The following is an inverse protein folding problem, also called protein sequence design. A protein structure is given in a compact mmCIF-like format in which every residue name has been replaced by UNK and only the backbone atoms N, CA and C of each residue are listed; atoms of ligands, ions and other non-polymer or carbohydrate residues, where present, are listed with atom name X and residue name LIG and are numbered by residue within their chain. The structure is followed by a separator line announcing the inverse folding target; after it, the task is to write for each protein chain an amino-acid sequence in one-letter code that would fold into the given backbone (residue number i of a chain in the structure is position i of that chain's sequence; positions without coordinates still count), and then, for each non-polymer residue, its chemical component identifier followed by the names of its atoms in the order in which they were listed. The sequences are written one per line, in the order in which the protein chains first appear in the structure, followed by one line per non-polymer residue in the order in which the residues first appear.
data_IF_851523807746
#
_entry.id   IF_851523807746
#
_cell.length_a   1.000
_cell.length_b   1.000
_cell.length_c   1.000
_cell.angle_alpha   90.00
_cell.angle_beta   90.00
_cell.angle_gamma   90.00
#
_symmetry.space_group_name_H-M   'P 1'
#
loop_
_entity.id
_entity.type
_entity.pdbx_description
1 polymer ?
#
# COMPACT_ATOMS: atom_id res chain seq x y z
N UNK A 1 -14.46 -14.03 -8.97
CA UNK A 1 -13.77 -12.94 -10.11
C UNK A 1 -12.01 -12.75 -10.20
N UNK A 2 -11.78 -12.84 -10.96
CA UNK A 2 -9.77 -13.82 -10.63
C UNK A 2 -9.67 -11.17 -10.84
N UNK A 3 -9.02 -11.64 -9.80
CA UNK A 3 -8.64 -10.45 -9.03
C UNK A 3 -7.45 -9.48 -10.02
N UNK A 4 -7.13 -10.23 -11.06
CA UNK A 4 -5.99 -9.30 -11.73
C UNK A 4 -6.32 -9.62 -13.20
N UNK A 5 -7.51 -9.79 -13.23
CA UNK A 5 -8.25 -10.43 -14.68
C UNK A 5 -8.92 -8.23 -14.93
N UNK A 6 -7.96 -8.21 -15.98
CA UNK A 6 -8.39 -6.71 -16.96
C UNK A 6 -8.84 -7.06 -18.43
N UNK A 7 -9.32 -6.57 -18.74
CA UNK A 7 -9.89 -6.92 -20.63
C UNK A 7 -9.74 -5.85 -21.21
N UNK A 8 -9.85 -5.67 -22.54
CA UNK A 8 -10.16 -4.74 -23.66
C UNK A 8 -10.79 -5.44 -24.43
N UNK A 9 -12.11 -6.09 -25.16
CA UNK A 9 -12.52 -6.40 -25.93
C UNK A 9 -13.34 -5.80 -27.11
N UNK A 10 -12.92 -6.60 -28.17
CA UNK A 10 -13.88 -6.26 -29.46
C UNK A 10 -15.35 -6.52 -29.76
N UNK A 11 -16.07 -6.17 -30.10
CA UNK A 11 -17.28 -6.66 -30.62
C UNK A 11 -17.15 -6.59 -32.00
N UNK A 12 -17.98 -7.24 -33.24
CA UNK A 12 -18.43 -6.85 -34.17
C UNK A 12 -20.28 -6.26 -34.59
N UNK A 13 -20.71 -5.36 -34.85
CA UNK A 13 -22.33 -4.99 -34.42
C UNK A 13 -22.74 -5.64 -35.91
N UNK A 14 -23.99 -5.54 -35.66
CA UNK A 14 -24.96 -6.72 -36.94
C UNK A 14 -24.47 -5.54 -38.19
N UNK A 15 -24.27 -4.06 -38.17
CA UNK A 15 -23.82 -3.15 -39.43
C UNK A 15 -22.61 -3.39 -39.56
N UNK A 16 -21.91 -4.45 -39.12
CA UNK A 16 -20.36 -4.59 -39.47
C UNK A 16 -19.18 -3.65 -38.75
N UNK A 17 -20.11 -2.45 -38.02
CA UNK A 17 -18.85 -1.70 -36.97
C UNK A 17 -18.73 -2.36 -35.79
N UNK A 18 -17.52 -1.55 -35.90
CA UNK A 18 -16.42 -2.52 -34.31
C UNK A 18 -17.01 -1.49 -33.23
N UNK A 19 -16.99 -2.08 -31.96
CA UNK A 19 -17.56 -1.86 -30.72
C UNK A 19 -16.37 -2.38 -29.30
N UNK A 20 -15.58 -1.67 -28.96
CA UNK A 20 -14.22 -1.62 -28.17
C UNK A 20 -14.55 -1.13 -26.93
N UNK A 21 -14.41 -2.05 -25.47
CA UNK A 21 -15.17 -1.72 -24.31
C UNK A 21 -13.86 -2.61 -23.25
N UNK A 22 -14.18 -1.63 -22.00
CA UNK A 22 -13.26 -2.41 -20.86
C UNK A 22 -14.43 -3.29 -20.30
N UNK A 23 -14.18 -4.74 -19.92
CA UNK A 23 -14.17 -5.03 -18.65
C UNK A 23 -13.52 -5.87 -17.47
N UNK A 24 -14.03 -6.55 -16.41
CA UNK A 24 -13.23 -7.63 -15.65
C UNK A 24 -13.78 -9.04 -16.18
N UNK A 25 -14.51 -8.91 -17.17
CA UNK A 25 -15.29 -10.63 -16.68
C UNK A 25 -16.04 -10.35 -18.38
N UNK A 26 -15.36 -11.01 -19.24
CA UNK A 26 -15.58 -10.85 -20.73
C UNK A 26 -17.15 -11.49 -21.31
N UNK A 27 -17.41 -12.69 -20.28
CA UNK A 27 -18.53 -13.14 -21.21
C UNK A 27 -19.29 -13.21 -20.25
N UNK A 28 -19.83 -12.32 -18.99
CA UNK A 28 -20.50 -12.29 -18.54
C UNK A 28 -21.09 -10.79 -19.84
N UNK A 29 -20.02 -9.89 -20.05
CA UNK A 29 -20.13 -8.37 -20.72
C UNK A 29 -20.77 -8.74 -22.04
N UNK A 30 -20.09 -9.95 -22.76
CA UNK A 30 -20.99 -10.67 -24.02
C UNK A 30 -22.12 -10.97 -23.96
N UNK A 31 -22.74 -11.36 -22.87
CA UNK A 31 -23.71 -11.86 -22.55
C UNK A 31 -25.19 -11.01 -22.47
N UNK A 32 -24.50 -9.59 -21.69
CA UNK A 32 -25.47 -8.54 -21.31
C UNK A 32 -25.61 -7.90 -22.74
N UNK A 33 -24.51 -7.63 -23.52
CA UNK A 33 -24.71 -6.81 -24.80
C UNK A 33 -25.57 -7.81 -25.60
N UNK A 34 -25.72 -9.11 -25.71
CA UNK A 34 -26.55 -10.26 -26.60
C UNK A 34 -28.13 -10.04 -25.92
N UNK A 35 -28.27 -10.03 -24.86
CA UNK A 35 -29.81 -9.63 -24.23
C UNK A 35 -29.92 -8.07 -24.07
N UNK A 36 -29.46 -6.89 -24.85
CA UNK A 36 -29.63 -5.80 -25.17
C UNK A 36 -29.33 -5.13 -23.92
N UNK A 37 -29.35 -5.62 -22.66
CA UNK A 37 -28.41 -4.67 -21.55
C UNK A 37 -27.29 -4.25 -21.98
N UNK A 38 -26.67 -4.27 -22.82
CA UNK A 38 -25.16 -3.75 -22.94
C UNK A 38 -25.27 -2.32 -23.10
N UNK A 39 -23.89 -1.61 -23.68
CA UNK A 39 -24.39 -0.13 -24.00
C UNK A 39 -24.83 0.27 -24.97
N UNK A 40 -25.55 1.39 -24.47
CA UNK A 40 -26.78 2.51 -26.26
C UNK A 40 -26.32 2.07 -27.38
N UNK A 41 -24.87 2.31 -27.70
CA UNK A 41 -24.77 1.69 -28.59
C UNK A 41 -24.64 0.13 -29.98
N UNK A 42 -24.20 -0.51 -28.68
CA UNK A 42 -24.46 -1.94 -29.03
C UNK A 42 -25.83 -2.47 -29.17
N UNK A 43 -26.57 -2.10 -28.11
CA UNK A 43 -27.99 -2.07 -28.11
C UNK A 43 -28.73 -2.16 -29.59
N UNK A 44 -28.54 -0.61 -30.06
CA UNK A 44 -29.25 0.06 -31.42
C UNK A 44 -28.31 -0.72 -32.41
N UNK A 45 -27.03 -1.53 -32.27
CA UNK A 45 -26.22 -1.81 -33.64
C UNK A 45 -26.50 -3.33 -33.51
N UNK A 46 -26.82 -4.02 -33.08
CA UNK A 46 -27.45 -5.56 -32.42
C UNK A 46 -27.59 -6.93 -33.56
N UNK A 47 -27.32 -7.70 -34.02
CA UNK A 47 -27.00 -8.33 -33.10
C UNK A 47 -25.04 -8.03 -32.98
N UNK A 48 -24.57 -8.79 -31.53
CA UNK A 48 -23.28 -8.34 -31.64
C UNK A 48 -22.14 -9.78 -32.10
N UNK A 49 -21.17 -9.53 -32.05
CA UNK A 49 -20.47 -11.23 -31.82
C UNK A 49 -19.10 -10.74 -31.34
N UNK A 50 -18.69 -11.15 -30.50
CA UNK A 50 -17.13 -11.06 -29.56
C UNK A 50 -15.82 -11.49 -30.83
N UNK A 51 -15.10 -10.47 -31.09
CA UNK A 51 -14.15 -11.01 -31.88
C UNK A 51 -12.78 -11.23 -31.21
N UNK A 52 -12.39 -10.48 -30.52
CA UNK A 52 -11.15 -10.50 -29.76
C UNK A 52 -11.46 -10.01 -28.42
N UNK A 53 -10.06 -10.49 -27.43
CA UNK A 53 -10.07 -10.09 -26.39
C UNK A 53 -8.62 -10.03 -26.26
N UNK A 54 -8.26 -8.53 -25.18
CA UNK A 54 -6.83 -8.64 -24.45
C UNK A 54 -6.85 -9.16 -23.26
N UNK A 55 -6.13 -9.56 -22.83
CA UNK A 55 -5.60 -9.43 -21.51
C UNK A 55 -4.50 -8.59 -20.62
N UNK A 56 -4.70 -8.05 -19.65
CA UNK A 56 -4.07 -7.46 -18.55
C UNK A 56 -4.52 -7.67 -17.28
N UNK A 57 -3.21 -7.29 -16.72
CA UNK A 57 -2.75 -7.16 -14.85
C UNK A 57 -3.42 -6.17 -14.34
N UNK A 58 -3.22 -4.69 -15.10
CA UNK A 58 -3.83 -3.98 -14.34
C UNK A 58 -5.31 -2.54 -15.23
N UNK A 59 -5.77 -2.03 -14.49
CA UNK A 59 -7.03 -1.50 -14.70
C UNK A 59 -6.64 -0.80 -16.13
N UNK A 60 -5.46 0.33 -15.56
CA UNK A 60 -4.65 1.52 -16.72
C UNK A 60 -3.88 0.94 -17.83
N UNK A 61 -3.64 -0.33 -17.75
CA UNK A 61 -3.43 -0.95 -19.02
C UNK A 61 -4.06 -1.01 -20.00
N UNK A 62 -5.27 -2.14 -19.37
CA UNK A 62 -6.66 -2.54 -20.02
C UNK A 62 -7.10 -1.09 -21.06
N UNK A 63 -7.23 0.02 -20.32
CA UNK A 63 -8.29 1.08 -20.43
C UNK A 63 -7.16 2.00 -21.66
N UNK A 64 -5.75 1.92 -21.05
CA UNK A 64 -4.76 2.35 -22.36
C UNK A 64 -4.86 2.04 -23.86
N UNK A 65 -4.77 0.54 -23.58
CA UNK A 65 -5.32 -0.54 -24.92
C UNK A 65 -6.85 -0.13 -25.73
N UNK A 66 -7.22 -0.07 -24.91
CA UNK A 66 -9.31 0.39 -25.24
C UNK A 66 -8.80 1.91 -26.17
N UNK A 67 -8.48 2.62 -25.25
CA UNK A 67 -8.27 4.35 -25.71
C UNK A 67 -7.40 4.68 -27.11
N UNK A 68 -6.15 3.85 -27.37
CA UNK A 68 -5.62 4.15 -28.49
C UNK A 68 -6.47 3.04 -29.57
N UNK A 69 -6.72 1.39 -28.79
CA UNK A 69 -7.48 1.03 -30.36
C UNK A 69 -8.35 1.74 -30.91
N UNK A 70 -9.49 2.59 -30.03
CA UNK A 70 -10.33 3.36 -30.37
C UNK A 70 -9.95 4.40 -31.30
N UNK A 71 -9.02 4.92 -31.35
CA UNK A 71 -8.55 6.15 -32.29
C UNK A 71 -7.91 5.46 -33.72
N UNK A 72 -7.37 4.32 -33.76
CA UNK A 72 -7.13 4.07 -35.10
C UNK A 72 -8.27 3.90 -36.64
N UNK A 73 -7.88 4.02 -37.40
CA UNK A 73 -8.65 3.50 -38.49
C UNK A 73 -9.64 2.72 -38.73
N UNK A 74 -10.36 2.45 -40.04
CA UNK A 74 -10.82 0.96 -39.65
C UNK A 74 -9.74 -0.02 -40.33
N UNK A 75 -9.24 -0.02 -41.36
CA UNK A 75 -8.12 -0.93 -42.11
C UNK A 75 -7.09 -1.10 -40.93
N UNK A 76 -6.21 -0.28 -39.73
CA UNK A 76 -5.58 -0.47 -38.88
C UNK A 76 -6.36 -1.66 -37.92
N UNK A 77 -7.73 -1.34 -37.20
CA UNK A 77 -8.15 -2.34 -36.77
C UNK A 77 -8.25 -3.76 -37.10
N UNK A 78 -8.59 -3.82 -38.32
CA UNK A 78 -8.86 -5.00 -39.20
C UNK A 78 -7.25 -5.55 -39.18
N UNK A 79 -6.47 -5.30 -39.74
CA UNK A 79 -5.31 -5.25 -39.45
C UNK A 79 -4.78 -6.11 -38.08
N UNK A 80 -5.17 -5.56 -36.73
CA UNK A 80 -4.51 -5.84 -35.74
C UNK A 80 -5.35 -7.32 -35.67
N UNK A 81 -6.89 -7.20 -35.81
CA UNK A 81 -7.88 -8.36 -35.36
C UNK A 81 -7.37 -9.65 -36.04
N UNK A 82 -7.00 -9.42 -37.63
CA UNK A 82 -6.01 -10.31 -38.31
C UNK A 82 -5.11 -11.16 -37.97
N UNK A 83 -3.55 -10.23 -37.57
CA UNK A 83 -2.93 -10.92 -36.61
C UNK A 83 -3.39 -11.41 -35.00
N UNK A 84 -4.51 -10.99 -34.78
CA UNK A 84 -4.86 -11.96 -33.20
C UNK A 84 -5.53 -13.11 -33.61
N UNK A 85 -5.64 -13.38 -34.96
CA UNK A 85 -6.24 -14.33 -35.00
C UNK A 85 -5.28 -15.98 -35.04
N UNK A 86 -3.96 -15.51 -35.33
CA UNK A 86 -2.84 -16.18 -35.11
C UNK A 86 -1.92 -16.25 -33.25
N UNK A 87 -2.79 -15.25 -32.67
CA UNK A 87 -1.52 -15.13 -31.48
C UNK A 87 -2.28 -14.20 -30.80
N UNK A 88 -2.51 -14.41 -29.19
CA UNK A 88 -2.67 -13.31 -28.01
C UNK A 88 -3.28 -12.08 -28.77
N UNK A 89 -4.20 -11.20 -28.10
CA UNK A 89 -4.50 -9.77 -28.74
C UNK A 89 -3.78 -9.15 -27.67
N UNK A 90 -2.94 -9.30 -26.81
CA UNK A 90 -2.03 -8.23 -25.77
C UNK A 90 -0.59 -8.37 -26.22
N UNK A 91 -0.60 -9.58 -26.88
CA UNK A 91 0.82 -9.17 -27.48
C UNK A 91 0.80 -8.57 -29.36
N UNK A 92 -0.17 -8.76 -29.87
CA UNK A 92 -0.62 -8.01 -30.93
C UNK A 92 -0.40 -6.52 -30.94
N UNK A 93 -1.10 -5.99 -29.64
CA UNK A 93 -1.39 -4.67 -29.48
C UNK A 93 0.44 -4.13 -28.93
N UNK A 94 1.10 -4.78 -28.32
CA UNK A 94 2.12 -4.17 -27.57
C UNK A 94 3.03 -3.92 -28.66
N UNK A 95 3.26 -5.05 -29.88
CA UNK A 95 4.08 -4.87 -31.25
C UNK A 95 3.48 -3.82 -32.25
N UNK A 96 2.48 -3.76 -32.39
CA UNK A 96 1.66 -3.24 -33.78
C UNK A 96 0.47 -1.51 -33.10
N UNK A 97 0.09 -2.08 -32.03
CA UNK A 97 -1.13 -0.54 -31.77
C UNK A 97 0.63 0.68 -31.13
N UNK A 98 0.26 2.22 -31.88
CA UNK A 98 1.29 2.94 -31.68
C UNK A 98 1.20 3.90 -30.65
N UNK A 99 2.23 3.47 -29.63
CA UNK A 99 2.38 4.24 -28.39
C UNK A 99 1.61 3.91 -27.41
N UNK A 100 1.37 2.32 -27.41
CA UNK A 100 1.38 1.47 -26.46
C UNK A 100 2.16 0.68 -25.95
N UNK A 101 3.39 -0.01 -26.58
CA UNK A 101 4.57 -0.12 -26.18
C UNK A 101 4.46 -1.61 -25.06
N UNK A 102 5.28 -2.22 -24.66
CA UNK A 102 5.99 -3.28 -23.93
C UNK A 102 4.93 -2.46 -22.54
N UNK A 103 5.34 -4.10 -21.47
CA UNK A 103 4.93 -3.67 -19.85
C UNK A 103 5.22 -2.77 -19.04
N UNK A 104 4.34 -2.08 -18.70
CA UNK A 104 4.63 -0.88 -17.74
C UNK A 104 4.93 -1.35 -16.32
N UNK A 105 5.64 -0.93 -15.24
CA UNK A 105 5.85 -0.57 -14.26
C UNK A 105 4.73 -1.40 -13.05
N UNK A 106 3.30 -0.55 -13.36
CA UNK A 106 1.91 -1.00 -12.67
C UNK A 106 1.70 -2.15 -13.46
N UNK A 107 2.19 -2.76 -14.03
CA UNK A 107 1.40 -4.16 -15.08
C UNK A 107 1.90 -5.18 -13.87
N UNK A 108 3.77 -5.13 -14.49
CA UNK A 108 4.89 -5.52 -13.89
C UNK A 108 4.62 -5.91 -12.59
N UNK A 109 4.04 -5.46 -11.86
CA UNK A 109 3.83 -5.66 -9.92
C UNK A 109 2.63 -6.17 -9.95
N UNK A 110 1.72 -6.09 -10.98
CA UNK A 110 0.29 -6.96 -10.89
C UNK A 110 0.33 -7.81 -11.36
N UNK A 111 1.38 -8.21 -12.43
CA UNK A 111 1.69 -9.87 -12.91
C UNK A 111 2.38 -10.79 -12.05
N UNK A 112 3.14 -10.17 -11.62
CA UNK A 112 3.66 -10.89 -11.10
C UNK A 112 3.10 -10.83 -9.07
N UNK A 113 2.77 -10.23 -8.76
CA UNK A 113 1.54 -10.21 -7.33
C UNK A 113 0.84 -11.39 -7.84
N UNK A 114 0.08 -11.75 -8.84
CA UNK A 114 -0.63 -12.75 -9.32
C UNK A 114 -0.06 -13.87 -9.76
N UNK A 115 1.25 -13.95 -9.89
CA UNK A 115 2.11 -15.28 -9.49
C UNK A 115 2.50 -15.89 -8.60
N UNK A 116 2.49 -14.81 -7.81
CA UNK A 116 3.06 -15.25 -6.31
C UNK A 116 2.01 -15.21 -5.03
N UNK A 117 0.81 -15.50 -5.71
CA UNK A 117 -0.69 -15.32 -4.74
C UNK A 117 -0.63 -16.68 -3.78
N UNK A 118 -0.80 -16.77 -2.65
CA UNK A 118 -1.22 -17.84 -1.82
C UNK A 118 -2.18 -17.81 -0.94
N UNK A 119 -3.53 -18.24 -1.41
CA UNK A 119 -4.65 -18.13 -0.89
C UNK A 119 -4.81 -18.60 0.65
N UNK A 120 -4.03 -19.48 0.74
CA UNK A 120 -3.28 -20.42 2.58
C UNK A 120 -3.11 -18.90 3.59
N UNK A 121 -1.87 -18.34 2.75
CA UNK A 121 -1.67 -17.02 3.46
C UNK A 121 -2.54 -16.18 3.19
N UNK A 122 -2.99 -15.62 2.27
CA UNK A 122 -4.05 -14.37 2.94
C UNK A 122 -4.89 -14.70 3.73
N UNK A 123 -5.43 -16.08 3.84
CA UNK A 123 -6.53 -16.28 5.08
C UNK A 123 -6.18 -16.44 6.35
N UNK A 124 -4.64 -16.60 6.56
CA UNK A 124 -3.94 -16.07 7.70
C UNK A 124 -3.96 -14.62 7.56
N UNK A 125 -3.53 -13.70 6.79
CA UNK A 125 -3.30 -12.23 6.83
C UNK A 125 -4.32 -11.45 6.94
N UNK A 126 -5.78 -11.96 6.85
CA UNK A 126 -7.02 -11.04 6.36
C UNK A 126 -7.40 -10.76 8.51
N UNK A 127 -7.38 -11.75 9.00
CA UNK A 127 -7.69 -11.39 10.39
C UNK A 127 -6.61 -10.55 11.35
N UNK A 128 -5.02 -10.57 10.65
CA UNK A 128 -4.21 -9.62 11.27
C UNK A 128 -4.25 -8.23 10.67
N UNK A 129 -4.93 -7.91 9.45
CA UNK A 129 -5.01 -6.70 9.36
C UNK A 129 -6.46 -6.66 9.12
N UNK A 130 -7.05 -5.82 9.82
CA UNK A 130 -8.98 -6.02 10.06
C UNK A 130 -9.24 -4.93 9.57
N UNK A 131 -8.17 -3.65 9.42
CA UNK A 131 -8.52 -2.05 8.36
C UNK A 131 -8.55 -2.76 7.08
N UNK A 132 -7.73 -3.42 6.46
CA UNK A 132 -7.99 -4.18 5.21
C UNK A 132 -8.85 -4.78 4.56
N UNK A 133 -9.88 -4.10 4.18
CA UNK A 133 -11.23 -4.88 3.03
C UNK A 133 -9.76 -6.04 2.44
N UNK A 134 -10.39 -7.36 3.20
CA UNK A 134 -10.19 -8.79 2.35
C UNK A 134 -10.43 -9.28 0.96
N UNK A 135 -10.70 -8.53 0.20
CA UNK A 135 -11.24 -8.65 -1.44
C UNK A 135 -9.43 -7.91 -1.73
N UNK A 136 -9.04 -6.81 -0.90
CA UNK A 136 -7.64 -6.23 -1.64
C UNK A 136 -6.77 -7.09 -1.08
N UNK A 137 -6.82 -8.39 -0.34
CA UNK A 137 -5.69 -9.14 0.27
C UNK A 137 -5.46 -10.15 -1.00
N UNK A 138 -3.85 -9.64 -1.45
CA UNK A 138 -3.62 -11.28 -2.38
C UNK A 138 -3.45 -12.35 -1.87
N UNK A 139 -2.36 -12.06 -0.43
CA UNK A 139 -1.50 -13.18 -0.34
C UNK A 139 -0.20 -13.58 -0.71
N UNK A 140 0.79 -12.09 -0.47
CA UNK A 140 1.80 -12.78 -1.28
C UNK A 140 3.26 -12.80 -0.26
N UNK A 141 3.93 -13.62 0.40
CA UNK A 141 4.83 -13.66 1.21
C UNK A 141 5.83 -12.13 1.09
N UNK A 142 6.21 -11.95 2.55
CA UNK A 142 7.40 -11.14 2.24
C UNK A 142 8.67 -10.97 1.43
N UNK A 143 9.26 -12.84 1.67
CA UNK A 143 9.93 -12.75 0.21
C UNK A 143 9.97 -12.13 -0.65
N UNK A 144 9.01 -12.98 -1.47
CA UNK A 144 8.43 -12.46 -2.52
C UNK A 144 7.96 -11.64 -3.40
N UNK A 145 7.23 -10.41 -2.08
CA UNK A 145 7.37 -9.41 -2.20
C UNK A 145 8.51 -8.30 -2.21
N UNK A 146 9.33 -8.68 -1.14
CA UNK A 146 10.99 -7.95 -1.90
C UNK A 146 11.40 -7.95 -2.87
N UNK A 147 11.31 -9.42 -3.42
CA UNK A 147 11.92 -9.42 -4.62
C UNK A 147 11.15 -8.99 -5.91
N UNK A 148 10.13 -8.62 -5.88
CA UNK A 148 9.16 -7.98 -7.08
C UNK A 148 9.58 -6.46 -6.64
N UNK A 149 9.51 -5.80 -5.51
CA UNK A 149 10.08 -4.17 -5.62
C UNK A 149 11.24 -4.27 -5.70
N UNK A 150 12.13 -5.29 -5.82
CA UNK A 150 13.58 -5.01 -6.36
C UNK A 150 13.60 -4.95 -7.88
N UNK A 151 12.82 -6.10 -8.39
CA UNK A 151 12.89 -5.91 -9.76
C UNK A 151 12.02 -4.41 -10.36
N UNK A 152 11.13 -4.27 -9.91
CA UNK A 152 10.34 -3.03 -10.20
C UNK A 152 11.09 -1.70 -10.33
N UNK A 153 11.92 -1.83 -8.77
CA UNK A 153 13.15 -0.58 -9.31
C UNK A 153 14.19 -0.37 -10.19
N UNK A 154 14.44 -1.03 -10.71
CA UNK A 154 14.82 -1.71 -11.76
C UNK A 154 14.65 -1.37 -13.09
N UNK A 155 13.62 -0.69 -13.18
CA UNK A 155 12.67 -0.14 -14.20
C UNK A 155 12.55 0.86 -14.42
N UNK A 156 13.09 1.66 -16.02
CA UNK A 156 13.33 2.96 -16.33
C UNK A 156 11.77 3.93 -15.90
N UNK A 157 10.56 2.73 -16.12
CA UNK A 157 9.57 3.30 -15.86
C UNK A 157 8.90 3.45 -14.08
N UNK A 158 9.82 2.78 -13.26
CA UNK A 158 9.71 2.23 -12.10
C UNK A 158 8.71 3.86 -11.44
N UNK A 159 9.32 5.13 -11.51
CA UNK A 159 8.07 6.25 -10.99
C UNK A 159 7.00 6.13 -11.33
N UNK A 160 6.70 5.61 -12.46
CA UNK A 160 4.83 5.43 -12.96
C UNK A 160 4.28 4.62 -11.52
N UNK A 161 4.72 3.60 -10.88
CA UNK A 161 4.09 2.87 -10.24
C UNK A 161 4.42 3.69 -8.50
N UNK A 162 5.40 4.63 -8.55
CA UNK A 162 5.36 5.16 -6.83
C UNK A 162 4.66 6.30 -7.10
N UNK A 163 4.07 6.66 -8.59
CA UNK A 163 2.94 7.65 -8.43
C UNK A 163 1.53 7.42 -8.48
N UNK A 164 1.29 5.86 -9.38
CA UNK A 164 0.20 5.35 -9.36
C UNK A 164 -1.14 5.05 -7.84
N UNK A 165 -0.72 6.15 -7.46
CA UNK A 165 -1.81 6.12 -6.10
C UNK A 165 -3.24 6.47 -6.23
N UNK A 166 -4.18 6.06 -5.24
CA UNK A 166 -4.06 5.40 -4.46
C UNK A 166 -3.62 3.73 -4.84
N UNK A 167 -3.39 2.69 -4.92
CA UNK A 167 -2.81 1.55 -4.88
C UNK A 167 -3.68 0.60 -4.49
N UNK A 168 -4.48 -0.23 -5.25
CA UNK A 168 -5.67 -0.64 -5.05
C UNK A 168 -5.43 -2.18 -3.99
N UNK A 169 -4.20 -2.76 -4.15
CA UNK A 169 -3.79 -4.22 -3.70
C UNK A 169 -3.32 -3.78 -1.88
N UNK A 170 -3.32 -4.79 -1.27
CA UNK A 170 -2.76 -4.50 -0.02
C UNK A 170 -1.29 -5.05 -0.39
N UNK A 171 -0.90 -5.75 -1.43
CA UNK A 171 0.61 -5.95 -1.40
C UNK A 171 1.56 -4.81 -1.88
N UNK A 172 0.21 -4.14 -3.03
CA UNK A 172 1.01 -3.19 -3.99
C UNK A 172 1.76 -2.31 -3.18
N UNK A 173 0.90 -1.83 -1.96
CA UNK A 173 1.21 -0.76 -1.03
C UNK A 173 2.62 -1.44 -0.29
N UNK A 174 2.77 -2.51 0.29
CA UNK A 174 4.19 -3.19 0.22
C UNK A 174 5.28 -3.13 -0.68
N UNK A 175 5.05 -3.49 -2.23
CA UNK A 175 5.93 -3.53 -2.88
C UNK A 175 6.53 -1.78 -3.04
N UNK A 176 5.52 -0.73 -2.85
CA UNK A 176 5.50 0.37 -3.17
C UNK A 176 6.95 0.50 -1.54
N UNK A 177 6.57 0.47 -0.62
CA UNK A 177 6.68 0.80 0.42
C UNK A 177 8.51 0.00 0.29
N UNK A 178 9.23 -0.75 -0.18
CA UNK A 178 10.21 -1.84 -0.23
C UNK A 178 10.85 -1.12 -1.62
N UNK A 179 10.05 -0.77 -2.46
CA UNK A 179 10.96 -0.01 -3.72
C UNK A 179 11.59 1.84 -3.08
N UNK A 180 10.74 2.17 -1.70
CA UNK A 180 11.45 3.35 -1.40
C UNK A 180 12.42 3.03 -0.52
N UNK A 181 12.48 1.88 -0.16
CA UNK A 181 13.78 1.21 0.66
C UNK A 181 14.75 1.28 0.44
N UNK A 182 14.68 1.13 -1.34
CA UNK A 182 16.01 0.97 -2.22
C UNK A 182 16.33 2.43 -2.57
N UNK A 183 16.16 3.28 -2.23
CA UNK A 183 16.11 4.79 -2.55
C UNK A 183 17.29 5.31 -1.52
N UNK A 184 18.18 5.64 -2.30
CA UNK A 184 19.27 6.05 -1.46
C UNK A 184 19.48 7.81 -1.25
N UNK A 185 18.75 8.39 -2.40
CA UNK A 185 18.73 10.26 -2.01
C UNK A 185 17.65 10.45 -1.59
N UNK A 186 17.85 11.44 -0.33
CA UNK A 186 16.96 12.01 -0.05
C UNK A 186 16.16 12.72 -0.17
N UNK A 187 16.80 14.03 -1.24
CA UNK A 187 15.85 14.40 -1.65
C UNK A 187 14.30 14.06 -2.76
N UNK A 188 14.98 12.77 -3.21
CA UNK A 188 14.70 12.39 -4.08
C UNK A 188 13.19 11.37 -3.77
N UNK A 189 13.49 10.80 -2.09
CA UNK A 189 12.91 9.16 -1.58
C UNK A 189 11.75 10.81 -0.74
N UNK A 190 12.14 11.79 -0.53
CA UNK A 190 11.28 12.18 0.84
C UNK A 190 10.00 12.68 -0.04
N UNK A 191 9.65 13.32 -0.70
CA UNK A 191 8.31 13.91 -1.99
C UNK A 191 7.15 12.63 -2.20
N UNK A 192 8.30 11.07 -2.03
CA UNK A 192 7.40 9.93 -2.51
C UNK A 192 6.95 9.49 -0.95
N UNK A 193 7.55 9.81 0.11
CA UNK A 193 7.49 9.84 1.41
C UNK A 193 6.13 10.24 1.22
N UNK A 194 6.21 11.34 1.28
CA UNK A 194 4.85 12.73 1.93
C UNK A 194 3.40 12.38 0.68
N UNK A 195 3.88 11.61 -0.33
CA UNK A 195 3.15 11.82 -1.42
C UNK A 195 2.17 9.88 -0.68
N UNK A 196 2.68 9.11 -0.35
CA UNK A 196 2.61 7.37 -0.49
C UNK A 196 1.87 7.90 1.12
N UNK A 197 2.23 8.73 2.06
CA UNK A 197 1.98 8.58 3.71
C UNK A 197 0.23 8.75 3.60
N UNK A 198 -0.45 9.79 2.73
CA UNK A 198 -1.90 9.52 3.38
C UNK A 198 -3.01 8.47 2.93
N UNK A 199 -2.14 7.09 1.97
CA UNK A 199 -2.83 6.51 1.36
C UNK A 199 -2.51 4.86 2.16
N UNK A 200 -1.49 5.30 3.33
CA UNK A 200 -1.37 4.04 3.87
C UNK A 200 -2.91 3.57 5.38
N UNK A 201 -3.04 2.58 5.22
CA UNK A 201 -4.11 2.39 5.62
C UNK A 201 -4.31 1.13 6.52
N UNK A 202 -2.99 0.97 7.04
CA UNK A 202 -2.86 -0.25 8.13
C UNK A 202 -1.46 -0.64 8.52
N UNK A 203 -1.63 -1.22 10.14
CA UNK A 203 -0.37 -1.05 10.40
C UNK A 203 0.97 -1.85 9.47
N UNK A 204 0.87 -2.73 9.03
CA UNK A 204 1.54 -3.62 8.41
C UNK A 204 2.37 -2.86 7.67
N UNK A 205 1.73 -2.07 6.28
CA UNK A 205 2.13 -1.16 5.48
C UNK A 205 2.87 -0.19 5.63
N UNK A 206 2.29 0.35 7.09
CA UNK A 206 2.92 1.09 7.67
C UNK A 206 4.51 1.36 8.81
N UNK A 207 4.47 0.16 9.35
CA UNK A 207 5.99 -0.18 9.76
C UNK A 207 6.65 -0.90 9.61
N UNK A 208 6.72 -1.69 8.21
CA UNK A 208 7.40 -1.92 7.06
C UNK A 208 8.05 -0.82 6.41
N UNK A 209 7.45 0.39 6.08
CA UNK A 209 7.71 1.67 5.70
C UNK A 209 9.62 1.92 5.74
N UNK A 210 10.80 1.39 5.18
CA UNK A 210 11.57 1.67 5.58
C UNK A 210 12.07 3.21 5.81
N UNK A 211 13.29 3.40 6.72
CA UNK A 211 13.29 4.76 7.49
C UNK A 211 15.16 5.14 6.77
N UNK A 212 16.03 4.17 6.11
CA UNK A 212 17.20 4.28 5.96
C UNK A 212 17.61 5.45 5.57
N UNK A 213 16.70 5.57 4.22
CA UNK A 213 17.40 7.20 3.49
C UNK A 213 16.76 7.92 4.38
N UNK A 214 15.92 8.30 5.24
CA UNK A 214 15.85 9.61 6.30
C UNK A 214 16.48 9.68 6.59
N UNK A 215 17.86 8.26 7.20
CA UNK A 215 18.87 8.78 8.05
C UNK A 215 19.97 9.88 7.52
N UNK A 216 20.14 10.34 6.63
CA UNK A 216 20.30 10.75 5.58
C UNK A 216 20.86 12.30 5.75
N UNK A 217 19.80 12.94 6.39
CA UNK A 217 19.23 14.42 6.76
C UNK A 217 18.57 14.77 7.84
N UNK A 218 19.17 13.95 9.30
CA UNK A 218 17.97 14.02 10.79
C UNK A 218 17.43 15.06 11.21
N UNK A 219 18.28 16.51 10.72
CA UNK A 219 17.48 17.71 11.10
C UNK A 219 16.38 17.94 10.01
N UNK A 220 16.61 17.95 8.79
CA UNK A 220 15.52 17.86 7.95
C UNK A 220 13.97 16.58 8.04
N UNK A 221 14.66 15.82 8.71
CA UNK A 221 13.88 14.69 9.16
C UNK A 221 13.15 14.85 10.15
N UNK A 222 13.88 15.21 11.03
CA UNK A 222 13.03 16.27 12.42
C UNK A 222 11.83 16.92 12.36
N UNK A 223 12.15 18.06 11.45
CA UNK A 223 11.25 18.90 11.01
C UNK A 223 10.47 18.44 10.59
N UNK A 224 10.43 17.24 9.49
CA UNK A 224 8.75 16.75 9.26
C UNK A 224 8.92 15.54 9.89
N UNK A 225 9.13 14.97 10.50
CA UNK A 225 8.29 14.12 11.94
C UNK A 225 7.54 14.57 12.86
N UNK A 226 7.56 16.31 12.94
CA UNK A 226 6.51 17.14 13.50
C UNK A 226 5.57 17.74 13.44
N UNK A 227 5.63 17.40 11.39
CA UNK A 227 4.59 17.65 10.97
C UNK A 227 3.95 16.28 10.78
N UNK A 228 4.48 15.01 10.90
CA UNK A 228 3.74 14.12 10.39
C UNK A 228 3.10 13.92 12.09
N UNK A 229 3.93 13.69 12.95
CA UNK A 229 3.02 14.21 14.04
C UNK A 229 1.86 14.80 14.34
N UNK A 230 1.74 15.76 14.04
CA UNK A 230 0.36 16.97 13.85
C UNK A 230 -0.36 16.96 12.82
N UNK A 231 -0.28 15.78 11.52
CA UNK A 231 -1.06 15.41 10.55
C UNK A 231 -2.55 15.26 10.85
N UNK A 232 -2.67 14.88 11.91
CA UNK A 232 -4.45 14.26 12.43
C UNK A 232 -4.60 13.06 11.38
N UNK A 233 -3.86 12.43 11.26
CA UNK A 233 -3.68 11.10 10.24
C UNK A 233 -3.31 9.69 10.96
N UNK A 234 -3.97 8.65 11.42
CA UNK A 234 -3.66 7.95 12.12
C UNK A 234 -1.99 7.22 11.64
N UNK A 235 -1.97 6.39 10.54
CA UNK A 235 -0.62 6.01 10.10
C UNK A 235 0.61 7.07 9.79
N UNK A 236 -0.26 8.11 9.69
CA UNK A 236 1.13 9.08 9.23
C UNK A 236 1.45 9.50 10.62
N UNK A 237 0.72 9.73 11.65
CA UNK A 237 1.54 9.62 12.68
C UNK A 237 2.26 8.68 13.41
N UNK A 238 1.61 7.55 13.26
CA UNK A 238 2.51 5.93 13.67
C UNK A 238 3.88 6.05 12.73
N UNK A 239 3.98 6.50 11.37
CA UNK A 239 5.09 6.30 10.86
C UNK A 239 5.80 7.71 11.41
N UNK A 240 5.78 9.04 11.93
CA UNK A 240 6.54 9.64 12.80
C UNK A 240 6.93 9.00 13.64
N UNK A 241 6.26 8.46 14.47
CA UNK A 241 6.83 8.18 15.68
C UNK A 241 7.63 6.76 15.69
N UNK A 242 7.56 5.87 14.61
CA UNK A 242 8.19 4.70 13.97
C UNK A 242 9.32 5.22 13.32
N UNK A 243 9.91 6.49 13.01
CA UNK A 243 10.94 7.64 12.16
C UNK A 243 11.49 7.72 13.88
N UNK A 244 11.18 8.53 15.01
CA UNK A 244 11.73 8.32 15.99
C UNK A 244 12.31 7.64 17.00
N UNK A 245 11.46 6.41 16.82
CA UNK A 245 11.60 5.09 17.41
C UNK A 245 12.83 4.56 16.64
N UNK A 246 13.31 4.48 15.23
CA UNK A 246 14.33 3.74 14.83
C UNK A 246 15.48 4.62 14.33
N UNK A 247 15.47 6.04 14.01
CA UNK A 247 16.24 6.72 14.19
C UNK A 247 16.98 7.42 15.04
N UNK A 248 16.08 7.82 16.58
CA UNK A 248 16.55 8.49 16.96
C UNK A 248 16.51 8.08 18.85
N UNK A 249 16.44 6.93 18.78
CA UNK A 249 16.45 6.60 20.59
C UNK A 249 17.70 5.94 21.11
N UNK A 250 19.08 6.10 19.79
CA UNK A 250 20.07 5.59 20.06
C UNK A 250 21.19 7.15 20.36
N UNK A 251 22.08 7.33 19.35
CA UNK A 251 23.03 8.46 19.50
C UNK A 251 22.29 10.02 19.49
N UNK A 252 21.40 9.84 18.88
CA UNK A 252 20.77 11.04 18.54
C UNK A 252 19.77 11.52 19.18
N UNK A 253 19.59 10.30 20.45
CA UNK A 253 18.51 10.55 21.12
C UNK A 253 18.78 12.47 21.85
N UNK A 254 17.24 12.67 22.34
CA UNK A 254 17.08 13.70 23.16
C UNK A 254 15.59 13.45 24.04
N UNK A 255 15.65 14.26 25.21
CA UNK A 255 14.69 13.65 26.29
C UNK A 255 13.16 14.11 25.41
N UNK A 256 13.16 15.44 24.68
CA UNK A 256 12.33 15.95 24.28
C UNK A 256 11.36 15.19 23.08
N UNK A 257 12.02 14.36 22.89
CA UNK A 257 11.25 13.16 21.93
C UNK A 257 10.68 12.34 22.59
N UNK A 258 11.07 12.07 23.86
CA UNK A 258 9.67 11.18 24.91
C UNK A 258 8.39 12.48 24.97
N UNK A 259 8.80 13.52 25.11
CA UNK A 259 7.32 14.29 24.96
C UNK A 259 6.59 14.41 24.18
N UNK A 260 7.34 14.52 22.66
CA UNK A 260 6.40 14.96 21.41
C UNK A 260 5.68 13.30 20.89
N UNK A 261 6.22 12.45 21.74
CA UNK A 261 5.31 10.78 21.01
C UNK A 261 4.56 10.69 22.43
N UNK A 262 4.63 11.50 23.92
CA UNK A 262 3.83 11.34 24.68
C UNK A 262 2.30 12.12 24.23
N UNK A 263 2.48 13.56 23.27
CA UNK A 263 2.02 13.85 23.03
C UNK A 263 1.09 13.99 21.53
N UNK A 264 1.41 12.95 20.66
CA UNK A 264 1.37 12.75 19.62
C UNK A 264 0.37 11.49 19.68
N UNK A 265 -1.61 12.08 20.04
CA UNK A 265 -2.46 11.33 20.17
C UNK A 265 -3.22 12.24 18.90
N UNK A 266 -3.99 11.19 18.50
CA UNK A 266 -5.15 11.13 17.50
C UNK A 266 -5.77 12.53 18.16
N UNK A 267 -6.38 13.26 17.22
CA UNK A 267 -7.53 14.22 17.63
C UNK A 267 -9.07 13.44 18.24
N UNK A 268 -9.25 14.45 19.51
CA UNK A 268 -10.17 13.87 20.49
C UNK A 268 -9.83 12.72 20.78
N UNK A 269 -9.18 11.75 20.70
CA UNK A 269 -9.21 10.20 21.82
C UNK A 269 -9.52 9.97 22.75
N UNK A 270 -10.19 9.08 22.70
CA UNK A 270 -10.67 8.50 24.02
C UNK A 270 -9.50 8.37 25.12
N UNK A 271 -9.72 8.09 26.40
CA UNK A 271 -8.77 7.73 27.40
C UNK A 271 -8.53 6.77 27.56
N UNK A 272 -9.63 5.56 26.86
CA UNK A 272 -9.34 4.10 26.29
C UNK A 272 -9.91 4.22 24.98
N UNK A 273 -9.10 4.03 24.20
CA UNK A 273 -9.20 3.68 22.97
C UNK A 273 -10.00 2.32 22.11
N UNK A 274 -10.99 2.87 21.79
CA UNK A 274 -11.61 1.24 20.88
C UNK A 274 -10.81 0.53 20.38
N UNK A 275 -10.98 -0.89 20.00
CA UNK A 275 -10.09 -1.22 19.74
C UNK A 275 -10.23 -1.37 17.97
N UNK A 276 -9.26 -1.23 17.07
CA UNK A 276 -9.47 -1.02 15.44
C UNK A 276 -9.66 0.38 15.67
N UNK A 277 -10.17 1.35 16.28
CA UNK A 277 -9.88 2.94 15.74
C UNK A 277 -8.36 3.35 15.92
N UNK A 278 -8.56 4.22 15.17
CA UNK A 278 -7.17 5.32 14.78
C UNK A 278 -6.16 5.68 15.91
N UNK A 279 -7.09 6.04 17.26
CA UNK A 279 -6.78 6.20 18.22
C UNK A 279 -5.93 4.89 19.10
N UNK A 280 -6.38 3.40 18.68
CA UNK A 280 -6.04 2.59 19.30
C UNK A 280 -4.40 2.01 18.42
N UNK A 281 -4.57 2.33 17.49
CA UNK A 281 -3.31 2.18 16.64
C UNK A 281 -2.05 3.41 16.90
N UNK A 282 -2.36 4.48 17.00
CA UNK A 282 -1.84 5.58 17.31
C UNK A 282 -1.25 5.49 18.85
N UNK A 283 -2.06 4.73 19.75
CA UNK A 283 -1.68 4.96 20.82
C UNK A 283 -1.04 3.65 21.49
N UNK A 284 -1.24 2.43 20.63
CA UNK A 284 -0.94 1.52 20.87
C UNK A 284 1.13 1.49 19.94
N UNK A 285 0.98 2.09 19.13
CA UNK A 285 2.31 3.17 18.76
C UNK A 285 3.00 3.60 19.81
N UNK A 286 2.74 4.02 20.21
CA UNK A 286 3.45 5.16 21.09
C UNK A 286 3.77 4.09 22.93
N UNK A 287 2.95 3.24 23.09
CA UNK A 287 3.07 1.85 24.18
C UNK A 287 4.59 1.60 23.41
N UNK A 288 4.33 0.92 22.08
CA UNK A 288 5.73 0.30 22.00
C UNK A 288 7.30 1.14 21.74
N UNK A 289 6.89 2.68 21.83
CA UNK A 289 8.21 3.45 21.54
C UNK A 289 8.38 3.55 23.08
N UNK A 290 7.44 3.77 23.63
CA UNK A 290 7.84 3.86 25.37
C UNK A 290 8.53 2.66 25.65
N UNK A 291 7.61 1.30 25.35
CA UNK A 291 8.82 0.04 25.50
C UNK A 291 9.93 -0.26 25.41
N UNK A 292 10.35 0.32 23.82
CA UNK A 292 11.75 0.73 23.06
C UNK A 292 12.57 1.54 24.04
N UNK A 293 12.11 2.22 24.16
CA UNK A 293 12.92 3.65 25.03
C UNK A 293 13.57 3.18 25.67
N UNK A 294 12.69 2.90 26.88
CA UNK A 294 12.90 2.13 28.33
C UNK A 294 14.20 1.05 28.17
N UNK A 295 14.30 0.43 27.02
CA UNK A 295 15.18 -0.29 26.78
C UNK A 295 16.54 0.36 26.33
N UNK A 296 16.56 1.08 25.54
CA UNK A 296 18.22 2.53 25.34
C UNK A 296 17.92 3.35 26.26
N UNK A 297 17.16 4.26 26.88
CA UNK A 297 17.18 5.16 27.32
C UNK A 297 16.11 5.08 29.24
N UNK A 298 16.79 4.04 29.58
CA UNK A 298 16.39 3.19 30.74
C UNK A 298 15.63 5.05 31.44
N UNK A 299 17.20 5.87 31.89
CA UNK A 299 16.77 6.75 33.21
C UNK A 299 15.52 7.55 32.83
N UNK A 300 15.50 8.25 31.30
CA UNK A 300 14.52 9.12 30.97
C UNK A 300 13.79 8.59 30.64
N UNK A 301 13.38 7.25 30.33
CA UNK A 301 12.20 6.72 30.00
C UNK A 301 11.19 6.25 31.12
N UNK A 302 11.68 5.81 32.23
CA UNK A 302 11.29 5.14 33.20
C UNK A 302 10.16 6.04 33.81
N UNK A 303 10.60 7.64 34.50
CA UNK A 303 9.59 8.31 34.79
C UNK A 303 8.13 8.20 33.92
N UNK A 304 8.20 8.22 32.72
CA UNK A 304 6.78 7.86 31.63
C UNK A 304 5.74 6.86 32.17
N UNK A 305 6.43 5.95 32.52
CA UNK A 305 5.82 4.40 33.01
C UNK A 305 5.77 4.38 34.50
N UNK A 306 6.36 5.28 35.72
CA UNK A 306 6.32 4.94 37.00
C UNK A 306 4.81 6.24 37.40
N UNK A 307 5.18 7.63 36.68
CA UNK A 307 4.34 8.39 37.12
C UNK A 307 2.86 8.04 36.96
N UNK A 308 1.74 8.77 38.02
CA UNK A 308 0.79 8.41 38.33
C UNK A 308 -0.27 9.67 38.36
N UNK A 309 -1.64 9.30 38.05
CA UNK A 309 -2.71 10.64 38.65
C UNK A 309 -2.13 11.81 37.78
N UNK A 310 -2.42 12.94 38.69
CA UNK A 310 -1.88 14.15 38.79
C UNK A 310 -0.55 14.30 37.57
N UNK A 311 0.96 13.52 38.62
CA UNK A 311 1.92 13.60 38.09
C UNK A 311 2.46 12.62 36.75
N UNK A 312 1.30 12.14 35.84
CA UNK A 312 1.27 11.16 35.06
C UNK A 312 1.96 12.25 33.79
N UNK A 313 3.05 11.54 33.24
CA UNK A 313 3.69 12.10 32.05
C UNK A 313 2.74 11.02 30.40
N UNK A 314 2.23 10.22 31.23
CA UNK A 314 1.80 9.45 30.00
C UNK A 314 -0.04 8.93 30.05
N UNK A 315 -0.82 8.66 29.00
CA UNK A 315 -2.08 8.41 29.60
C UNK A 315 -2.38 6.75 30.31
N UNK A 316 -3.20 6.95 31.04
CA UNK A 316 -3.10 5.53 32.20
C UNK A 316 -3.88 4.27 30.74
N UNK A 317 -3.89 4.17 29.69
CA UNK A 317 -4.13 3.40 28.41
C UNK A 317 -2.65 2.66 28.26
N UNK A 318 -1.99 4.25 27.92
CA UNK A 318 -0.79 3.81 27.06
C UNK A 318 0.37 3.48 27.59
N UNK A 319 0.33 3.89 29.07
CA UNK A 319 0.84 3.73 30.18
C UNK A 319 0.87 2.07 30.68
N UNK A 320 -0.12 1.39 30.88
CA UNK A 320 -0.48 0.06 31.10
C UNK A 320 0.30 -0.48 30.03
N UNK A 321 -0.26 -0.03 28.29
CA UNK A 321 0.46 -1.43 27.43
C UNK A 321 1.64 -0.79 26.84
N UNK A 322 2.31 0.31 27.53
CA UNK A 322 4.18 0.14 27.50
C UNK A 322 4.52 -0.82 28.72
N UNK A 323 4.29 -0.56 29.82
CA UNK A 323 4.71 -1.31 30.97
C UNK A 323 4.70 -2.94 30.63
N UNK A 324 2.96 -3.46 29.44
CA UNK A 324 3.06 -4.76 29.70
C UNK A 324 4.42 -5.21 28.11
N UNK A 325 4.36 -4.36 27.25
CA UNK A 325 5.56 -4.46 26.08
C UNK A 325 6.48 -4.83 26.59
N UNK A 326 6.91 -3.55 27.97
CA UNK A 326 8.24 -3.88 27.92
C UNK A 326 8.72 -5.17 29.00
N UNK A 327 7.61 -5.62 29.47
CA UNK A 327 7.65 -6.49 30.13
C UNK A 327 7.76 -8.31 29.71
N UNK A 328 6.84 -8.17 28.45
CA UNK A 328 7.09 -9.46 27.46
C UNK A 328 8.76 -9.62 26.25
N UNK A 329 9.25 -7.62 26.79
CA UNK A 329 10.51 -7.65 26.44
C UNK A 329 11.55 -8.26 26.09
N UNK A 330 12.36 -9.14 25.72
CA UNK A 330 13.23 -9.76 26.01
C UNK A 330 14.71 -9.28 26.02
N UNK A 331 14.69 -7.60 26.61
CA UNK A 331 15.87 -6.50 26.04
C UNK A 331 15.26 -5.85 27.84
N UNK A 332 14.46 -6.34 28.63
CA UNK A 332 14.57 -5.62 29.72
C UNK A 332 14.80 -6.73 30.83
N UNK A 333 15.24 -6.27 31.51
CA UNK A 333 15.96 -6.84 32.94
C UNK A 333 15.37 -7.57 33.53
N UNK A 334 15.51 -8.47 34.46
CA UNK A 334 14.79 -9.19 35.06
C UNK A 334 13.94 -8.51 36.15
N UNK A 335 14.65 -7.82 37.20
CA UNK A 335 14.67 -6.93 38.10
C UNK A 335 13.41 -5.61 37.86
N UNK A 336 14.21 -5.00 36.43
CA UNK A 336 13.12 -4.39 35.88
C UNK A 336 11.93 -4.83 35.81
N UNK A 337 12.01 -5.68 35.41
CA UNK A 337 10.35 -5.99 34.91
C UNK A 337 9.51 -6.72 35.85
N UNK A 338 10.07 -7.12 36.85
CA UNK A 338 9.45 -6.89 38.51
C UNK A 338 9.31 -5.73 39.59
N UNK A 339 9.99 -4.50 39.23
CA UNK A 339 9.59 -3.23 39.31
C UNK A 339 8.16 -2.75 38.73
N UNK A 340 8.16 -2.83 37.11
CA UNK A 340 7.20 -2.42 36.51
C UNK A 340 6.01 -3.10 36.67
N UNK A 341 6.07 -4.53 37.14
CA UNK A 341 4.63 -5.43 37.24
C UNK A 341 4.25 -4.55 38.87
N UNK A 342 4.83 -3.75 39.26
CA UNK A 342 4.25 -2.71 40.66
C UNK A 342 3.58 -1.94 39.92
N UNK A 343 4.29 -1.38 39.04
CA UNK A 343 4.06 -0.33 38.44
C UNK A 343 2.58 -0.33 37.38
N UNK A 344 2.02 -1.33 37.08
CA UNK A 344 0.96 -1.45 36.55
C UNK A 344 -0.16 -1.08 37.16
#
# INVERSE_FOLDING_TARGET
MERFAHYMYVLECGDGSYYTGYTTDVDARVAAHAAGRGARYTRAHGPVRLLASARFYSKARAMRAEALFKRLSREAKEALLAAAAAEPLECVLERFLPGFGGEDAVEFVCRRLSQEADPSYRAFMAPLVPTVDAGRLVGVRTPAVRAIAKEAACRDDAPTFLRALPHRLFEENQVHAFMLGRMSDYDAALPLYERFLPHVDNWATCDQLPVRVLAADPSRTLERVSWWLASGRCYTTRFGIGVLMRLFLDERFEPRFLQMVADARMPEAPVRPEAESDAYYVDMMRAWYFAEALAKQRETALPYLEARGEAALLDEWTRRRAIQKAVESRRIAPDLKDHLRTCR
#
